data_IF_497309395944
#
_entry.id   IF_497309395944
#
_cell.length_a   1.000
_cell.length_b   1.000
_cell.length_c   1.000
_cell.angle_alpha   90.00
_cell.angle_beta   90.00
_cell.angle_gamma   90.00
#
_symmetry.space_group_name_H-M   'P 1'
#
loop_
_entity.id
_entity.type
_entity.pdbx_description
1 polymer ?
#
# COMPACT_ATOMS: atom_id res chain seq x y z
N UNK A 1 13.40 -2.14 19.28
CA UNK A 1 13.22 -3.52 19.38
C UNK A 1 14.47 -4.05 20.47
N UNK A 2 14.38 -4.87 20.85
CA UNK A 2 16.06 -5.44 21.41
C UNK A 2 17.09 -5.99 20.60
N UNK A 3 17.72 -5.56 20.68
CA UNK A 3 19.07 -5.93 19.69
C UNK A 3 19.49 -7.14 19.98
N UNK A 4 19.25 -8.40 20.95
CA UNK A 4 19.50 -9.56 21.37
C UNK A 4 19.01 -10.26 20.42
N UNK A 5 17.80 -9.90 20.10
CA UNK A 5 16.64 -11.11 19.32
C UNK A 5 17.29 -11.44 17.73
N UNK A 6 17.39 -10.41 16.95
CA UNK A 6 18.07 -10.50 15.95
C UNK A 6 19.54 -11.23 15.24
N UNK A 7 20.32 -11.20 16.34
CA UNK A 7 21.14 -11.30 16.82
C UNK A 7 21.44 -13.04 16.70
N UNK A 8 20.60 -13.32 17.51
CA UNK A 8 20.33 -14.51 17.67
C UNK A 8 19.84 -15.65 16.58
N UNK A 9 18.42 -14.78 16.12
CA UNK A 9 17.83 -15.24 14.97
C UNK A 9 18.90 -15.30 13.47
N UNK A 10 19.68 -14.19 13.14
CA UNK A 10 20.97 -14.28 12.49
C UNK A 10 21.70 -15.43 12.68
N UNK A 11 22.55 -15.79 13.64
CA UNK A 11 22.85 -16.74 14.10
C UNK A 11 22.50 -18.16 13.27
N UNK A 12 21.18 -18.65 14.02
CA UNK A 12 20.78 -19.84 13.98
C UNK A 12 20.39 -19.75 12.31
N UNK A 13 19.90 -18.57 11.76
CA UNK A 13 20.00 -18.84 9.86
C UNK A 13 21.34 -19.15 9.21
N UNK A 14 22.03 -18.61 10.10
CA UNK A 14 23.74 -18.93 9.24
C UNK A 14 23.79 -20.68 9.34
N UNK A 15 23.70 -21.14 10.85
CA UNK A 15 24.07 -22.42 11.22
C UNK A 15 23.13 -23.29 10.09
N UNK A 16 21.38 -22.72 10.20
CA UNK A 16 20.92 -23.83 9.20
C UNK A 16 21.18 -23.59 7.75
N UNK A 17 22.15 -22.36 7.32
CA UNK A 17 22.16 -22.64 5.70
C UNK A 17 23.45 -23.13 5.77
N UNK A 18 24.29 -23.39 6.65
CA UNK A 18 25.30 -24.67 6.94
C UNK A 18 25.28 -25.92 6.37
N UNK A 19 23.78 -26.64 7.15
CA UNK A 19 23.46 -27.80 7.08
C UNK A 19 22.32 -28.48 5.99
N UNK A 20 21.49 -27.43 5.03
CA UNK A 20 20.69 -26.92 4.32
C UNK A 20 21.41 -26.96 3.46
N UNK A 21 21.49 -27.91 2.17
CA UNK A 21 21.69 -27.36 0.81
C UNK A 21 20.19 -26.17 0.16
N UNK A 22 20.47 -25.15 -0.18
CA UNK A 22 19.82 -24.41 -0.77
C UNK A 22 18.48 -25.02 -1.69
N UNK A 23 18.87 -25.82 -2.45
CA UNK A 23 18.15 -26.71 -3.06
C UNK A 23 16.83 -27.55 -2.10
N UNK A 24 16.64 -27.38 -1.51
CA UNK A 24 16.52 -28.42 -0.16
C UNK A 24 15.38 -27.96 0.81
N UNK A 25 15.92 -26.57 0.99
CA UNK A 25 14.70 -25.94 1.90
C UNK A 25 15.13 -24.29 1.77
N UNK A 26 13.81 -23.28 2.09
CA UNK A 26 14.48 -22.10 1.75
C UNK A 26 14.09 -21.79 3.64
N UNK A 27 15.62 -21.46 4.35
CA UNK A 27 15.69 -21.38 5.27
C UNK A 27 15.13 -19.26 5.80
N UNK A 28 13.88 -19.21 5.64
CA UNK A 28 13.35 -17.71 6.31
C UNK A 28 13.56 -17.41 7.63
N UNK A 29 14.02 -15.98 7.77
CA UNK A 29 14.35 -15.85 8.59
C UNK A 29 12.82 -15.10 9.49
N UNK A 30 12.05 -15.31 10.13
CA UNK A 30 10.96 -14.66 10.71
C UNK A 30 11.05 -12.88 11.67
N UNK A 31 10.36 -12.10 10.40
CA UNK A 31 10.74 -10.89 11.22
C UNK A 31 9.97 -9.95 11.02
N UNK A 32 9.60 -8.90 11.77
CA UNK A 32 8.34 -8.10 11.06
C UNK A 32 8.92 -7.27 10.11
N UNK A 33 8.01 -7.47 9.46
CA UNK A 33 8.34 -6.64 7.63
C UNK A 33 7.03 -5.86 8.02
N UNK A 34 7.15 -4.18 7.12
CA UNK A 34 6.17 -3.29 6.77
C UNK A 34 6.34 -3.36 4.80
N UNK A 35 5.09 -3.17 4.60
CA UNK A 35 4.99 -3.00 2.87
C UNK A 35 5.48 -0.91 2.73
N UNK A 36 5.90 -1.03 1.88
CA UNK A 36 6.19 0.03 1.23
C UNK A 36 5.33 0.44 -0.61
N UNK A 37 4.99 1.09 -0.46
CA UNK A 37 4.82 1.45 -2.16
C UNK A 37 5.54 2.70 -2.63
N UNK A 38 5.98 2.97 -3.90
CA UNK A 38 6.71 3.91 -4.50
C UNK A 38 5.86 4.05 -5.83
N UNK A 39 5.45 5.29 -5.50
CA UNK A 39 4.74 5.88 -7.30
C UNK A 39 5.65 6.61 -7.83
N UNK A 40 4.89 6.50 -9.19
CA UNK A 40 5.32 7.50 -9.94
C UNK A 40 7.27 7.75 -9.89
N UNK A 41 7.41 6.06 -10.55
CA UNK A 41 8.86 5.71 -11.30
C UNK A 41 8.95 6.15 -13.06
N UNK A 42 10.08 5.96 -13.45
CA UNK A 42 9.98 6.18 -14.61
C UNK A 42 10.41 5.15 -15.87
N UNK A 43 10.11 4.50 -16.76
CA UNK A 43 10.47 3.66 -17.58
C UNK A 43 11.61 2.68 -17.68
N UNK A 44 13.07 3.49 -17.02
CA UNK A 44 14.25 2.95 -17.25
C UNK A 44 14.51 2.77 -15.45
N UNK A 45 13.36 3.09 -14.73
CA UNK A 45 13.48 2.38 -13.11
C UNK A 45 13.42 0.86 -13.26
N UNK A 46 14.37 0.45 -12.41
CA UNK A 46 14.67 -1.01 -11.98
C UNK A 46 13.89 -1.53 -10.72
N UNK A 47 13.91 -2.76 -10.70
CA UNK A 47 13.32 -3.08 -8.91
C UNK A 47 14.65 -3.32 -7.92
N UNK A 48 15.99 -3.18 -8.57
CA UNK A 48 17.37 -3.30 -8.28
C UNK A 48 17.57 -2.01 -7.61
N UNK A 49 17.08 -0.83 -8.62
CA UNK A 49 17.83 0.63 -8.05
C UNK A 49 16.73 0.59 -6.71
N UNK A 50 15.67 0.24 -6.43
CA UNK A 50 14.38 0.36 -5.37
C UNK A 50 15.49 -0.40 -4.57
N UNK A 51 15.79 -1.58 -4.34
CA UNK A 51 16.64 -2.31 -2.98
C UNK A 51 17.32 -1.35 -2.78
N UNK A 52 18.37 -0.71 -4.20
CA UNK A 52 19.77 -0.39 -3.32
C UNK A 52 19.33 0.74 -2.76
N UNK A 53 18.12 1.80 -2.94
CA UNK A 53 18.10 3.15 -2.14
C UNK A 53 17.52 2.29 -0.70
N UNK A 54 16.65 1.30 -0.63
CA UNK A 54 16.28 0.92 0.76
C UNK A 54 17.29 0.25 1.21
N UNK A 55 18.44 -0.20 0.96
CA UNK A 55 19.39 -0.36 1.74
C UNK A 55 20.39 0.82 2.16
N UNK A 56 20.83 1.40 1.45
CA UNK A 56 21.43 2.73 1.75
C UNK A 56 20.77 3.46 2.88
N UNK A 57 19.50 3.38 2.95
CA UNK A 57 18.65 4.50 3.54
C UNK A 57 18.07 4.02 5.09
N UNK A 58 18.22 2.44 4.96
CA UNK A 58 17.49 1.45 6.18
C UNK A 58 18.71 1.09 6.87
N UNK A 59 20.05 0.61 6.46
CA UNK A 59 21.24 0.08 6.77
C UNK A 59 20.41 -1.66 7.10
N UNK A 60 19.73 -2.37 5.75
CA UNK A 60 19.31 -3.53 5.99
C UNK A 60 19.66 -4.14 5.07
N UNK A 61 20.46 -5.49 5.30
CA UNK A 61 20.73 -6.22 4.54
C UNK A 61 19.94 -6.72 3.26
N UNK A 62 20.38 -6.57 1.67
CA UNK A 62 19.76 -7.10 0.41
C UNK A 62 18.71 -8.00 0.76
N UNK A 63 18.90 -9.28 1.66
CA UNK A 63 18.15 -10.75 1.48
C UNK A 63 17.08 -10.40 2.49
N UNK A 64 16.88 -8.95 3.04
CA UNK A 64 15.63 -8.80 3.87
C UNK A 64 14.51 -8.47 3.38
N UNK A 65 14.97 -7.77 2.38
CA UNK A 65 13.80 -6.67 0.97
C UNK A 65 13.27 -7.47 -0.26
N UNK A 66 11.94 -7.76 0.09
CA UNK A 66 11.98 -7.93 -1.37
C UNK A 66 10.64 -7.19 -2.08
N UNK A 67 11.43 -7.01 -3.06
CA UNK A 67 11.01 -5.72 -4.15
C UNK A 67 9.83 -7.01 -5.21
N UNK A 68 8.58 -6.60 -5.46
CA UNK A 68 7.72 -6.71 -6.42
C UNK A 68 8.02 -6.54 -7.95
N UNK A 69 7.80 -7.17 -8.76
CA UNK A 69 8.12 -6.45 -10.74
C UNK A 69 7.28 -5.37 -10.16
N UNK A 70 7.80 -4.33 -11.35
CA UNK A 70 7.30 -2.74 -11.69
C UNK A 70 6.11 -2.99 -12.62
N UNK A 71 4.83 -2.07 -12.17
CA UNK A 71 3.26 -2.58 -12.60
C UNK A 71 3.93 -1.07 -13.02
N UNK A 72 2.81 -0.78 -14.64
CA UNK A 72 2.43 0.47 -14.97
C UNK A 72 1.03 0.91 -14.34
N UNK A 73 1.45 2.25 -14.63
CA UNK A 73 0.15 2.56 -13.94
C UNK A 73 -1.09 3.37 -14.96
N UNK A 74 -1.95 3.51 -15.13
CA UNK A 74 -2.83 4.01 -16.26
C UNK A 74 -2.53 5.90 -16.62
N UNK A 75 -1.76 6.53 -15.55
CA UNK A 75 -0.61 7.92 -15.69
C UNK A 75 0.13 7.66 -16.59
N UNK A 76 0.54 6.72 -17.02
CA UNK A 76 2.01 6.20 -18.01
C UNK A 76 3.14 6.55 -17.07
N UNK A 77 3.13 6.44 -15.49
CA UNK A 77 4.08 6.22 -14.95
C UNK A 77 4.44 4.90 -14.04
N UNK A 78 4.80 4.34 -13.64
CA UNK A 78 4.90 2.61 -13.02
C UNK A 78 5.37 3.07 -11.08
N UNK A 79 5.08 1.79 -10.72
CA UNK A 79 4.69 1.34 -9.16
C UNK A 79 5.31 0.36 -8.86
N UNK A 80 5.80 0.16 -7.66
CA UNK A 80 6.40 -0.78 -7.32
C UNK A 80 6.26 -1.42 -5.91
N UNK A 81 6.05 -2.19 -5.61
CA UNK A 81 5.78 -2.94 -3.63
C UNK A 81 7.30 -3.35 -3.27
N UNK A 82 7.21 -2.99 -1.85
CA UNK A 82 8.38 -2.96 -1.68
C UNK A 82 8.37 -3.90 -0.07
N UNK A 83 8.61 -5.07 -0.18
CA UNK A 83 8.98 -5.52 1.65
C UNK A 83 10.16 -5.17 2.41
N UNK A 84 10.04 -5.05 3.58
CA UNK A 84 11.40 -4.45 4.38
C UNK A 84 10.88 -4.55 5.82
N UNK A 85 12.04 -4.70 6.42
CA UNK A 85 11.89 -4.83 7.67
C UNK A 85 11.43 -3.15 8.37
N UNK A 86 10.10 -3.68 9.52
CA UNK A 86 9.31 -2.93 9.73
C UNK A 86 9.95 -1.37 10.24
N UNK A 87 11.20 -1.06 10.79
CA UNK A 87 11.89 0.20 11.15
C UNK A 87 12.09 0.58 10.04
N UNK A 88 12.84 -0.29 9.07
CA UNK A 88 13.03 0.55 7.97
C UNK A 88 12.11 1.38 7.06
N UNK A 89 11.41 0.43 7.39
CA UNK A 89 9.96 0.66 6.79
C UNK A 89 9.43 2.20 7.18
N UNK A 90 8.86 2.18 8.30
CA UNK A 90 8.95 3.78 9.23
C UNK A 90 9.58 4.72 8.56
N UNK A 91 11.06 4.53 8.61
CA UNK A 91 11.86 5.56 8.52
C UNK A 91 12.00 5.62 6.69
N UNK A 92 11.90 4.85 5.70
CA UNK A 92 11.95 5.55 4.46
C UNK A 92 10.43 5.82 4.23
N UNK A 93 9.16 5.95 5.07
CA UNK A 93 7.94 6.47 5.03
C UNK A 93 7.77 7.53 5.38
N UNK A 94 8.28 7.85 6.26
CA UNK A 94 8.50 9.29 6.72
C UNK A 94 9.62 10.27 5.58
N UNK A 95 10.37 10.15 4.87
CA UNK A 95 10.98 10.72 3.31
C UNK A 95 9.94 11.16 2.76
N UNK A 96 8.51 10.86 2.39
CA UNK A 96 7.47 11.15 1.42
C UNK A 96 8.15 10.77 0.23
N UNK A 97 8.90 10.82 -0.33
CA UNK A 97 9.76 11.11 -1.72
C UNK A 97 11.12 10.23 -1.50
N UNK A 98 11.37 9.95 -2.62
CA UNK A 98 12.78 9.21 -2.94
C UNK A 98 13.26 9.31 -4.52
N UNK A 99 14.26 10.15 -5.01
CA UNK A 99 15.00 9.58 -6.44
C UNK A 99 15.05 8.43 -6.67
N UNK A 100 14.55 8.10 -7.40
CA UNK A 100 14.84 6.74 -8.21
C UNK A 100 14.88 6.82 -9.50
N UNK A 101 15.59 6.48 -10.00
CA UNK A 101 16.39 7.01 -11.63
C UNK A 101 16.28 8.61 -12.08
N UNK A 102 15.74 8.82 -12.66
CA UNK A 102 15.51 10.32 -13.06
C UNK A 102 14.61 10.70 -12.45
N UNK A 103 13.54 10.07 -11.59
CA UNK A 103 12.35 10.83 -11.10
C UNK A 103 11.96 11.02 -9.45
N UNK A 104 11.47 11.89 -9.14
CA UNK A 104 10.94 11.90 -8.19
C UNK A 104 9.39 10.96 -7.48
N UNK A 105 9.35 10.00 -6.93
CA UNK A 105 9.18 8.70 -6.48
C UNK A 105 8.42 9.08 -5.06
N UNK A 106 6.84 9.07 -5.37
CA UNK A 106 6.08 9.28 -3.98
C UNK A 106 6.35 8.05 -2.76
N UNK A 107 6.52 8.10 -1.64
CA UNK A 107 6.59 6.66 -0.80
C UNK A 107 5.74 6.50 0.17
N UNK A 108 4.81 5.73 0.11
CA UNK A 108 3.20 5.25 0.73
C UNK A 108 3.95 4.38 1.72
N UNK A 109 3.49 4.31 3.08
CA UNK A 109 3.57 2.75 3.83
C UNK A 109 2.41 2.45 3.50
N UNK A 110 2.37 1.35 3.33
CA UNK A 110 1.02 0.34 3.01
C UNK A 110 0.32 -0.06 4.64
N UNK A 111 -1.17 -0.20 4.85
CA UNK A 111 -1.51 -0.35 5.84
C UNK A 111 -1.90 -2.24 5.84
N UNK A 112 -1.46 -2.55 6.88
CA UNK A 112 -1.38 -4.17 7.44
C UNK A 112 -3.03 -4.90 6.92
N UNK A 113 -2.98 -5.27 5.32
CA UNK A 113 -4.48 -5.93 4.99
C UNK A 113 -5.21 -6.68 5.90
N UNK A 114 -6.24 -6.40 7.11
CA UNK A 114 -6.92 -7.15 8.08
C UNK A 114 -7.02 -9.19 7.13
N UNK A 115 -7.20 -9.86 8.16
CA UNK A 115 -7.18 -10.93 7.63
C UNK A 115 -8.77 -11.41 6.72
N UNK A 116 -8.66 -11.88 5.52
CA UNK A 116 -9.77 -11.91 4.71
C UNK A 116 -10.09 -13.38 5.26
N UNK A 117 -11.32 -14.30 4.76
CA UNK A 117 -12.04 -15.28 4.89
C UNK A 117 -11.93 -15.83 3.28
N UNK A 118 -11.38 -16.87 3.42
CA UNK A 118 -11.86 -17.66 2.15
C UNK A 118 -12.75 -17.62 1.55
N UNK A 119 -13.37 -18.40 2.58
CA UNK A 119 -14.82 -19.06 2.53
C UNK A 119 -16.14 -18.40 1.93
N UNK A 120 -15.79 -17.11 3.02
CA UNK A 120 -17.28 -16.47 3.33
C UNK A 120 -17.09 -14.54 2.52
N UNK A 121 -15.60 -14.44 2.67
CA UNK A 121 -15.08 -13.08 2.29
C UNK A 121 -15.00 -12.15 2.90
N UNK A 122 -15.61 -12.41 4.29
CA UNK A 122 -15.53 -11.46 5.81
C UNK A 122 -14.38 -11.17 5.86
N UNK A 123 -13.84 -10.01 6.39
CA UNK A 123 -12.85 -9.30 7.02
C UNK A 123 -12.45 -10.36 8.64
N UNK A 124 -12.17 -10.56 9.45
CA UNK A 124 -11.49 -10.67 10.71
C UNK A 124 -11.42 -12.12 11.38
N UNK A 125 -11.56 -13.04 10.09
CA UNK A 125 -11.24 -14.15 10.16
C UNK A 125 -10.38 -15.30 9.43
N UNK A 126 -10.21 -16.79 9.94
CA UNK A 126 -10.05 -17.61 8.74
C UNK A 126 -11.27 -18.48 8.45
N UNK A 127 -11.14 -19.68 7.51
CA UNK A 127 -11.66 -20.49 7.18
C UNK A 127 -11.91 -21.47 8.23
N UNK A 128 -10.98 -21.43 9.05
CA UNK A 128 -11.26 -23.07 10.16
C UNK A 128 -12.12 -22.45 11.24
N UNK A 129 -11.92 -21.13 11.27
CA UNK A 129 -12.72 -20.54 12.73
C UNK A 129 -14.05 -19.57 11.58
N UNK A 130 -14.78 -20.18 10.45
CA UNK A 130 -15.65 -19.34 10.18
C UNK A 130 -16.95 -20.13 10.40
N UNK A 131 -17.88 -19.46 11.09
CA UNK A 131 -19.23 -19.54 11.05
C UNK A 131 -20.19 -19.53 10.04
N UNK A 132 -20.01 -18.67 9.17
CA UNK A 132 -20.97 -18.27 7.71
C UNK A 132 -21.57 -19.78 7.36
N UNK A 133 -22.43 -19.68 6.86
CA UNK A 133 -22.70 -20.96 6.05
C UNK A 133 -22.36 -20.87 4.19
N UNK A 134 -22.51 -19.69 4.21
CA UNK A 134 -21.88 -19.00 2.63
C UNK A 134 -20.73 -19.54 2.18
N UNK A 135 -20.16 -20.30 1.04
CA UNK A 135 -18.99 -20.59 0.40
C UNK A 135 -19.25 -19.90 -0.78
N UNK A 136 -17.71 -19.03 -1.14
CA UNK A 136 -17.68 -18.35 -2.05
C UNK A 136 -16.11 -18.64 -2.57
N UNK A 137 -15.03 -19.74 -2.32
CA UNK A 137 -14.08 -20.51 -2.13
C UNK A 137 -13.87 -20.91 -3.66
N UNK A 138 -14.85 -20.67 -4.46
CA UNK A 138 -14.48 -21.33 -5.92
C UNK A 138 -15.20 -19.57 -6.97
N UNK A 139 -15.70 -18.66 -6.49
CA UNK A 139 -16.19 -17.90 -7.32
C UNK A 139 -15.10 -16.92 -7.40
N UNK A 140 -15.63 -16.01 -8.07
CA UNK A 140 -14.12 -15.33 -8.79
C UNK A 140 -14.31 -13.56 -7.99
N UNK A 141 -13.62 -13.27 -7.33
CA UNK A 141 -13.45 -12.15 -6.73
C UNK A 141 -13.24 -10.98 -7.48
N UNK A 142 -13.95 -11.00 -8.99
CA UNK A 142 -14.09 -9.94 -9.13
C UNK A 142 -15.99 -9.39 -9.62
N UNK A 143 -16.55 -10.58 -9.83
CA UNK A 143 -17.94 -10.60 -10.16
C UNK A 143 -18.69 -11.75 -8.88
N UNK A 144 -18.09 -12.37 -8.52
CA UNK A 144 -19.11 -13.61 -7.22
C UNK A 144 -18.97 -14.80 -7.92
N UNK A 145 -19.29 -14.91 -9.16
CA UNK A 145 -19.30 -16.20 -9.80
C UNK A 145 -18.29 -17.18 -10.43
N UNK A 146 -18.95 -18.72 -10.27
CA UNK A 146 -17.82 -19.70 -10.82
C UNK A 146 -17.28 -19.82 -12.08
N UNK A 147 -16.49 -20.99 -12.31
CA UNK A 147 -16.12 -20.98 -14.31
C UNK A 147 -15.21 -20.04 -14.74
N UNK A 148 -15.00 -19.34 -14.24
CA UNK A 148 -14.16 -18.49 -15.19
C UNK A 148 -12.46 -17.93 -13.97
N UNK A 149 -11.28 -17.82 -14.84
CA UNK A 149 -10.13 -17.34 -13.91
C UNK A 149 -10.08 -15.85 -13.95
N UNK A 150 -9.52 -14.91 -13.15
CA UNK A 150 -9.53 -13.52 -12.88
C UNK A 150 -8.98 -12.86 -14.09
N UNK A 151 -8.23 -13.17 -15.03
CA UNK A 151 -7.54 -12.53 -16.11
C UNK A 151 -8.27 -12.58 -17.05
N UNK A 152 -9.75 -13.59 -17.11
CA UNK A 152 -9.99 -13.66 -18.87
C UNK A 152 -11.29 -12.75 -18.46
N UNK A 153 -11.60 -12.29 -17.48
CA UNK A 153 -13.09 -11.50 -17.39
C UNK A 153 -12.75 -9.88 -17.55
N UNK A 154 -13.61 -9.62 -18.85
CA UNK A 154 -13.75 -8.45 -19.15
C UNK A 154 -15.27 -7.08 -18.45
N UNK A 155 -15.87 -8.02 -17.97
CA UNK A 155 -16.88 -7.34 -17.13
C UNK A 155 -16.51 -6.42 -16.52
N UNK A 156 -17.54 -5.10 -16.51
CA UNK A 156 -17.11 -4.74 -14.97
C UNK A 156 -17.51 -5.39 -13.19
N UNK A 157 -16.43 -5.00 -12.48
CA UNK A 157 -16.12 -5.39 -11.39
C UNK A 157 -17.76 -5.29 -10.17
N UNK A 158 -17.92 -6.30 -9.90
CA UNK A 158 -19.10 -6.76 -8.66
C UNK A 158 -18.19 -7.20 -7.32
N UNK A 159 -19.06 -6.31 -6.46
CA UNK A 159 -18.57 -6.78 -4.86
C UNK A 159 -20.37 -7.84 -4.53
N UNK A 160 -19.95 -8.58 -4.30
CA UNK A 160 -21.12 -9.40 -3.69
C UNK A 160 -21.03 -9.56 -2.43
N UNK A 161 -20.12 -8.87 -1.66
CA UNK A 161 -20.08 -8.45 -0.52
C UNK A 161 -20.53 -7.38 0.69
N UNK A 162 -20.07 -6.37 -0.52
CA UNK A 162 -20.61 -5.01 -0.57
C UNK A 162 -22.51 -5.66 -0.74
N UNK A 163 -22.85 -5.89 -1.88
CA UNK A 163 -23.97 -6.17 -1.86
C UNK A 163 -25.16 -6.81 -0.76
N UNK A 164 -24.31 -7.97 -0.25
CA UNK A 164 -25.30 -8.68 0.60
C UNK A 164 -25.32 -7.35 2.09
N UNK A 165 -24.52 -6.79 1.72
CA UNK A 165 -24.81 -5.13 2.86
C UNK A 165 -25.49 -4.03 2.65
N UNK A 166 -25.96 -4.10 1.36
CA UNK A 166 -26.66 -3.18 0.79
C UNK A 166 -26.09 -1.73 0.41
N UNK A 167 -24.79 -1.97 0.28
CA UNK A 167 -24.30 -0.83 -0.45
C UNK A 167 -23.80 -1.11 -1.47
N UNK A 168 -22.48 0.21 -2.00
CA UNK A 168 -22.49 0.45 -3.38
C UNK A 168 -22.00 -0.81 -4.11
N UNK A 169 -22.02 -1.75 -4.93
CA UNK A 169 -21.53 -2.70 -5.19
C UNK A 169 -20.11 -2.76 -6.70
N UNK A 170 -20.29 -1.38 -7.16
CA UNK A 170 -19.82 -1.35 -8.32
C UNK A 170 -18.05 -1.44 -8.41
N UNK A 171 -17.29 -2.41 -7.75
CA UNK A 171 -15.90 -2.21 -7.18
C UNK A 171 -15.43 -3.65 -7.15
N UNK A 172 -13.95 -4.07 -7.07
CA UNK A 172 -13.98 -5.34 -7.24
C UNK A 172 -13.64 -5.54 -5.54
N UNK A 173 -13.82 -6.79 -4.79
CA UNK A 173 -13.56 -7.08 -3.79
C UNK A 173 -11.99 -6.35 -3.19
N UNK A 174 -11.98 -5.99 -1.82
CA UNK A 174 -10.08 -6.06 -1.26
C UNK A 174 -10.00 -4.41 -2.23
N UNK A 175 -10.36 -4.08 -3.43
CA UNK A 175 -10.14 -2.50 -4.21
C UNK A 175 -10.27 -1.49 -3.10
N UNK A 176 -9.49 -0.46 -3.38
CA UNK A 176 -9.33 0.83 -2.32
C UNK A 176 -10.87 1.70 -2.47
N UNK A 177 -11.74 1.40 -3.11
CA UNK A 177 -13.14 1.77 -3.13
C UNK A 177 -13.89 0.54 -2.06
N UNK A 178 -13.48 -0.98 -2.04
CA UNK A 178 -14.05 -1.48 -1.30
C UNK A 178 -13.77 -0.81 0.28
N UNK A 179 -14.78 -0.64 1.21
CA UNK A 179 -14.65 0.26 2.49
C UNK A 179 -15.06 -1.01 3.65
N UNK A 180 -15.40 -2.44 3.47
CA UNK A 180 -15.20 -3.29 3.82
C UNK A 180 -14.37 -3.65 4.85
N UNK A 181 -13.24 -3.61 3.96
CA UNK A 181 -11.59 -3.86 4.63
C UNK A 181 -11.03 -3.00 5.91
N UNK A 182 -11.77 -1.68 5.33
CA UNK A 182 -11.22 -0.59 6.34
C UNK A 182 -12.15 -0.35 7.58
N UNK A 183 -11.22 -0.42 9.02
CA UNK A 183 -11.21 -0.09 9.46
C UNK A 183 -11.96 1.72 9.45
N UNK A 184 -13.37 1.68 10.31
CA UNK A 184 -13.41 3.38 10.41
C UNK A 184 -12.50 3.90 10.21
N UNK A 185 -11.89 5.21 9.40
CA UNK A 185 -10.99 6.04 10.06
C UNK A 185 -12.14 6.81 10.51
N UNK A 186 -11.47 7.70 11.53
CA UNK A 186 -12.15 8.83 12.37
C UNK A 186 -11.71 10.13 11.16
N UNK A 187 -12.91 10.75 10.96
CA UNK A 187 -12.70 11.65 10.02
C UNK A 187 -11.88 12.55 10.46
N UNK A 188 -11.06 12.85 9.34
CA UNK A 188 -9.89 14.05 9.40
C UNK A 188 -10.72 14.98 9.77
N UNK A 189 -10.01 15.54 10.62
CA UNK A 189 -10.69 17.57 10.95
C UNK A 189 -10.58 17.89 9.51
N UNK A 190 -11.63 18.63 9.44
CA UNK A 190 -11.65 19.38 7.82
C UNK A 190 -10.68 20.63 8.19
N UNK A 191 -9.87 21.28 7.44
CA UNK A 191 -8.74 22.32 7.58
C UNK A 191 -9.69 23.63 7.75
N UNK A 192 -9.79 24.45 8.82
CA UNK A 192 -11.04 25.72 8.62
C UNK A 192 -10.43 26.72 7.41
N UNK A 193 -10.62 26.47 6.82
CA UNK A 193 -11.12 27.48 5.66
C UNK A 193 -11.24 28.91 6.75
N UNK A 194 -9.99 29.52 6.65
CA UNK A 194 -9.85 31.03 7.20
C UNK A 194 -10.57 31.98 6.07
N UNK A 195 -11.38 32.30 6.68
CA UNK A 195 -12.15 33.25 6.26
C UNK A 195 -11.66 34.50 5.54
N UNK A 196 -11.36 34.47 4.23
CA UNK A 196 -10.95 36.04 3.71
C UNK A 196 -11.87 37.07 4.00
N UNK A 197 -12.19 38.01 4.93
CA UNK A 197 -13.05 39.56 5.09
C UNK A 197 -12.45 40.09 4.24
N UNK A 198 -13.24 40.68 2.95
CA UNK A 198 -12.62 41.72 1.96
C UNK A 198 -12.44 43.11 2.79
N UNK A 199 -11.42 43.62 2.91
CA UNK A 199 -11.23 44.74 3.70
C UNK A 199 -11.99 45.81 2.64
N UNK A 200 -13.00 46.50 2.97
CA UNK A 200 -13.38 48.12 2.64
C UNK A 200 -11.97 49.13 2.89
N UNK A 201 -11.67 49.36 1.30
CA UNK A 201 -11.01 50.86 1.47
C UNK A 201 -11.94 51.86 1.67
N UNK A 202 -12.17 52.73 2.83
CA UNK A 202 -12.95 53.66 3.16
C UNK A 202 -11.55 55.42 3.18
N UNK A 203 -11.95 56.12 2.89
CA UNK A 203 -10.91 57.50 2.37
C UNK A 203 -10.57 57.35 1.23
N UNK A 204 -10.58 59.10 0.55
CA UNK A 204 -11.05 60.24 0.79
C UNK A 204 -10.32 60.83 -0.11
N UNK A 205 -11.76 61.91 -0.55
CA UNK A 205 -11.62 63.13 -1.60
C UNK A 205 -10.54 63.84 -1.53
N UNK A 206 -10.40 65.33 -3.14
CA UNK A 206 -9.93 66.09 -3.18
C UNK A 206 -8.82 66.05 -4.32
N UNK A 207 -8.61 66.78 -5.01
CA UNK A 207 -9.58 67.61 -5.50
C UNK A 207 -8.80 68.26 -7.36
N UNK A 208 -9.93 69.43 -7.87
CA UNK A 208 -9.32 69.68 -9.17
C UNK A 208 -8.33 70.60 -9.38
N UNK A 209 -7.78 70.48 -10.85
CA UNK A 209 -7.60 71.87 -11.45
C UNK A 209 -7.46 71.17 -12.93
N UNK A 210 -8.39 72.13 -13.85
CA UNK A 210 -8.08 71.93 -15.36
C UNK A 210 -6.72 72.56 -16.10
N UNK A 211 -7.02 72.12 -17.40
CA UNK A 211 -5.82 72.49 -18.46
C UNK A 211 -5.50 71.64 -19.26
N UNK A 212 -5.02 71.73 -21.04
CA UNK A 212 -5.41 72.73 -21.76
C UNK A 212 -5.97 71.93 -22.77
#
# INVERSE_FOLDING_TARGET
MDPGCFAKAKALQDQLKAILPEEKANVARPMKTGELRFIGLDIAATSDEVADFIVENGKCGKEDIKVSEIQAMRNGLYTVWARCPLAVAVYIAKMRKARIGWTFSRIEMLETRPTQCFRCWGFGHVRYSCSSNIDRSRACFNYGMEGHALRAFTRPSRCVVCEAEGRTSDHRLGSASCKMDRKQSKPRPKPRSSAVTPGRRTGDNIGIVSNA
#
